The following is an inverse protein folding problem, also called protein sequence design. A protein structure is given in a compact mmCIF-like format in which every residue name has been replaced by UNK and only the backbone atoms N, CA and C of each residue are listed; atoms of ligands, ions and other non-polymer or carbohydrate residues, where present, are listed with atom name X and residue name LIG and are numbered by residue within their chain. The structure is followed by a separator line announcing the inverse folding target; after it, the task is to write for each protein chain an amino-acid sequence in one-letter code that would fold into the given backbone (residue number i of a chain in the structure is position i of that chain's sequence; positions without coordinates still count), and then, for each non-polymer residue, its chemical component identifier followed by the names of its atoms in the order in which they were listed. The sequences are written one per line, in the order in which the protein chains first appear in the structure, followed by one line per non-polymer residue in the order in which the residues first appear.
data_IF_308932530899
#
_entry.id   IF_308932530899
#
_cell.length_a   1.000
_cell.length_b   1.000
_cell.length_c   1.000
_cell.angle_alpha   90.00
_cell.angle_beta   90.00
_cell.angle_gamma   90.00
#
_symmetry.space_group_name_H-M   'P 1'
#
loop_
_entity.id
_entity.type
_entity.pdbx_description
1 polymer ?
#
# COMPACT_ATOMS: atom_id res chain seq x y z
N UNK A 1 4.76 38.57 6.92
CA UNK A 1 4.56 37.34 6.73
C UNK A 1 4.16 36.64 7.82
N UNK A 2 2.34 36.94 8.63
CA UNK A 2 2.40 36.04 9.58
C UNK A 2 1.70 34.59 9.27
N UNK A 3 3.40 33.80 10.26
CA UNK A 3 3.01 32.24 10.10
C UNK A 3 1.84 31.52 11.01
N UNK A 4 0.77 32.27 11.39
CA UNK A 4 -0.11 32.17 12.38
C UNK A 4 -1.38 31.57 11.69
N UNK A 5 -1.72 31.78 10.14
CA UNK A 5 -2.27 30.95 9.27
C UNK A 5 -2.23 30.27 8.62
N UNK A 6 -1.30 29.01 8.98
CA UNK A 6 -0.93 27.85 7.82
C UNK A 6 -1.91 26.78 8.29
N UNK A 7 -2.33 26.70 7.05
CA UNK A 7 -3.51 25.04 7.06
C UNK A 7 -2.40 23.95 6.29
N UNK A 8 -2.21 22.75 7.02
CA UNK A 8 -1.44 22.02 6.68
C UNK A 8 -2.12 20.82 6.68
N UNK A 9 -2.21 20.09 5.29
CA UNK A 9 -3.01 19.02 5.00
C UNK A 9 -1.95 17.63 4.62
N UNK A 10 -1.93 16.79 5.19
CA UNK A 10 -1.11 15.69 4.84
C UNK A 10 -1.78 14.10 4.43
N UNK A 11 -1.52 13.87 2.83
CA UNK A 11 -1.94 12.75 2.43
C UNK A 11 -1.49 11.69 2.16
N UNK A 12 -1.68 10.03 2.25
CA UNK A 12 -1.34 9.49 2.11
C UNK A 12 -2.13 8.03 1.41
N UNK A 13 -1.61 7.59 0.52
CA UNK A 13 -2.34 6.63 -0.51
C UNK A 13 -2.43 5.16 0.22
N UNK A 14 -3.77 4.67 0.16
CA UNK A 14 -3.96 3.09 1.06
C UNK A 14 -3.53 2.11 -0.12
N UNK A 15 -2.33 1.57 0.63
CA UNK A 15 -1.83 0.28 0.16
C UNK A 15 -1.41 0.85 -1.23
N UNK A 16 -0.66 1.79 -1.62
CA UNK A 16 -0.54 2.72 -3.01
C UNK A 16 -0.15 1.61 -4.12
N UNK A 17 1.06 0.22 -4.06
CA UNK A 17 1.14 -0.33 -4.99
C UNK A 17 0.43 -1.63 -5.23
N UNK A 18 -0.42 -2.09 -4.35
CA UNK A 18 -1.63 -2.73 -4.65
C UNK A 18 -2.70 -1.75 -5.17
N UNK A 19 -3.05 -0.69 -5.04
CA UNK A 19 -3.81 0.15 -5.40
C UNK A 19 -3.65 0.34 -7.21
N UNK A 20 -2.44 0.57 -7.42
CA UNK A 20 -1.76 0.45 -8.64
C UNK A 20 -1.96 -0.56 -9.30
N UNK A 21 -1.97 -1.83 -8.29
CA UNK A 21 -2.14 -3.23 -9.45
C UNK A 21 -3.60 -3.35 -10.09
N UNK A 22 -4.49 -3.02 -8.91
CA UNK A 22 -5.76 -3.17 -8.67
C UNK A 22 -6.74 -2.13 -10.23
N UNK A 23 -5.53 -1.23 -10.27
CA UNK A 23 -6.07 -0.49 -11.37
C UNK A 23 -5.68 -0.90 -12.78
N UNK A 24 -4.79 -1.81 -13.04
CA UNK A 24 -4.29 -2.73 -13.82
C UNK A 24 -5.26 -3.84 -13.66
N UNK A 25 -5.62 -4.56 -12.89
CA UNK A 25 -6.33 -5.79 -12.89
C UNK A 25 -7.00 -5.73 -11.85
N UNK A 26 -8.42 -4.79 -12.13
CA UNK A 26 -9.61 -5.17 -11.42
C UNK A 26 -10.28 -6.34 -10.74
N UNK A 27 -9.50 -7.52 -11.43
CA UNK A 27 -9.38 -8.95 -10.67
C UNK A 27 -8.99 -9.57 -9.19
N UNK A 28 -8.25 -8.15 -8.58
CA UNK A 28 -7.29 -8.36 -7.22
C UNK A 28 -8.21 -7.45 -6.38
N UNK A 29 -9.34 -6.74 -6.51
CA UNK A 29 -10.15 -6.64 -5.74
C UNK A 29 -10.68 -7.35 -4.72
N UNK A 30 -10.64 -7.44 -3.47
CA UNK A 30 -11.66 -8.17 -2.32
C UNK A 30 -10.68 -9.57 -2.28
N UNK A 31 -8.98 -9.49 -2.73
CA UNK A 31 -8.06 -10.48 -2.99
C UNK A 31 -7.22 -10.19 -1.92
N UNK A 32 -6.58 -10.95 -1.01
CA UNK A 32 -5.00 -11.14 -0.61
C UNK A 32 -3.77 -10.79 -1.37
N UNK A 33 -3.81 -9.82 -1.46
CA UNK A 33 -2.69 -8.94 -2.32
C UNK A 33 -1.47 -8.44 -1.77
N UNK A 34 -0.14 -9.18 -2.36
CA UNK A 34 1.20 -8.82 -2.22
C UNK A 34 2.05 -8.54 -3.08
N UNK A 35 2.55 -6.89 -2.87
CA UNK A 35 3.67 -6.47 -4.43
C UNK A 35 4.83 -6.59 -3.50
N UNK A 36 5.40 -7.16 -3.76
CA UNK A 36 7.29 -7.05 -3.47
C UNK A 36 8.17 -7.51 -4.22
N UNK A 37 9.57 -7.54 -4.18
CA UNK A 37 10.63 -8.44 -5.02
C UNK A 37 10.58 -10.00 -5.37
N UNK A 38 11.15 -10.07 -6.54
CA UNK A 38 10.94 -12.08 -7.24
C UNK A 38 12.16 -12.41 -6.78
N UNK A 39 13.20 -11.72 -5.69
CA UNK A 39 14.13 -13.06 -5.16
C UNK A 39 14.01 -14.27 -3.98
N UNK A 40 14.30 -14.81 -4.03
CA UNK A 40 14.55 -16.31 -2.91
C UNK A 40 13.78 -15.29 -1.42
N UNK A 41 14.49 -14.48 -1.17
CA UNK A 41 14.15 -13.24 -0.15
C UNK A 41 13.77 -12.02 -0.85
N UNK A 42 12.73 -11.92 -1.29
CA UNK A 42 12.22 -10.98 -1.77
C UNK A 42 11.16 -10.03 -0.35
N UNK A 43 11.56 -8.95 -0.70
CA UNK A 43 10.45 -8.13 0.99
C UNK A 43 9.14 -7.74 0.21
N UNK A 44 8.44 -7.73 0.69
CA UNK A 44 6.42 -6.93 0.89
C UNK A 44 7.02 -5.52 0.82
N UNK A 45 6.68 -5.26 -0.64
CA UNK A 45 6.94 -3.11 -0.82
C UNK A 45 5.78 -2.79 0.06
N UNK A 46 4.12 -3.44 -0.23
CA UNK A 46 3.24 -2.97 0.02
C UNK A 46 1.87 -4.54 -0.06
N UNK A 47 1.15 -4.48 0.62
CA UNK A 47 -0.29 -5.56 1.12
C UNK A 47 -1.21 -4.96 1.59
N UNK A 48 -1.92 -5.78 0.40
CA UNK A 48 -3.68 -5.25 0.87
C UNK A 48 -3.93 -5.47 1.87
N UNK A 49 -5.42 -4.70 2.66
CA UNK A 49 -6.00 -5.08 3.94
C UNK A 49 -6.34 -6.49 4.20
N UNK A 50 -6.55 -6.90 3.08
CA UNK A 50 -7.27 -8.77 2.88
C UNK A 50 -6.13 -9.36 3.37
N UNK A 51 -5.04 -8.58 2.95
CA UNK A 51 -3.22 -9.55 3.40
C UNK A 51 -2.92 -9.44 4.83
N UNK A 52 -3.38 -8.40 5.30
CA UNK A 52 -3.23 -8.22 6.57
C UNK A 52 -3.54 -8.31 8.14
N UNK A 53 -4.91 -9.33 7.42
CA UNK A 53 -5.77 -10.29 7.87
C UNK A 53 -4.71 -11.37 8.20
N UNK A 54 -4.49 -12.05 7.32
CA UNK A 54 -2.96 -13.13 7.53
C UNK A 54 -1.76 -12.74 8.12
N UNK A 55 -1.93 -11.23 8.76
CA UNK A 55 -0.08 -11.05 9.44
C UNK A 55 0.81 -10.58 8.55
N UNK A 56 0.30 -10.54 7.30
CA UNK A 56 1.45 -9.98 6.51
C UNK A 56 1.13 -8.47 6.15
N UNK A 57 2.72 -8.01 6.70
CA UNK A 57 3.56 -6.41 6.91
C UNK A 57 4.00 -5.99 5.52
N UNK A 58 3.99 -4.62 5.67
CA UNK A 58 5.10 -4.09 5.30
C UNK A 58 6.51 -4.53 5.33
N UNK A 59 7.57 -4.58 4.68
CA UNK A 59 8.71 -4.74 4.86
C UNK A 59 8.97 -6.04 5.76
N UNK A 60 8.18 -7.18 5.22
CA UNK A 60 8.16 -8.51 5.54
C UNK A 60 8.99 -9.40 4.56
#
# INVERSE_FOLDING_TARGET
MDFRNRHIVHFDLDTFFVSCQRLLDPGLFGKPVIVGGVAERGVVASCSYEARYYGVHSAM
#
